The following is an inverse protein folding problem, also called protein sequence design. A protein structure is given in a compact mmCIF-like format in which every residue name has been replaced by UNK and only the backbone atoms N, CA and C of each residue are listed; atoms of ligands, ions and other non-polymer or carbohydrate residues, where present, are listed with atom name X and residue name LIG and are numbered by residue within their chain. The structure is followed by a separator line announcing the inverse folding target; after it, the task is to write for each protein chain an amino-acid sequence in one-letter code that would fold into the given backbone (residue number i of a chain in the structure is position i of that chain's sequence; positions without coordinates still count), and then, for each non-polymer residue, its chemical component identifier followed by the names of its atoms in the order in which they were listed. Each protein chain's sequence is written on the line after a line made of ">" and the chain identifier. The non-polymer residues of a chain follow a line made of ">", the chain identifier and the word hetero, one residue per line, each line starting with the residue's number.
data_IF_798955074695
#
_entry.id   IF_798955074695
#
_cell.length_a   1.000
_cell.length_b   1.000
_cell.length_c   1.000
_cell.angle_alpha   90.00
_cell.angle_beta   90.00
_cell.angle_gamma   90.00
#
_symmetry.space_group_name_H-M   'P 1'
#
loop_
_entity.id
_entity.type
_entity.pdbx_description
1 polymer ?
#
# COMPACT_ATOMS: atom_id res chain seq x y z
N UNK A 1 -22.06 5.55 -0.73
CA UNK A 1 -20.74 6.20 -0.42
C UNK A 1 -20.34 4.43 -0.05
N UNK A 2 -19.20 4.12 -0.87
CA UNK A 2 -18.49 2.46 -0.38
C UNK A 2 -17.48 2.80 0.52
N UNK A 3 -17.92 2.49 1.71
CA UNK A 3 -16.46 2.80 2.53
C UNK A 3 -15.86 1.79 2.41
N UNK A 4 -14.90 2.02 2.15
CA UNK A 4 -13.18 0.74 1.97
C UNK A 4 -12.41 0.57 3.21
N UNK A 5 -12.72 -0.69 3.53
CA UNK A 5 -12.45 -0.68 4.95
C UNK A 5 -11.59 -1.44 5.19
N UNK A 6 -10.72 -1.65 5.94
CA UNK A 6 -9.26 -2.88 6.36
C UNK A 6 -9.93 -3.70 6.27
N UNK A 7 -8.86 -4.57 5.21
CA UNK A 7 -9.29 -6.21 4.95
C UNK A 7 -10.29 -6.43 3.91
N UNK A 8 -10.49 -5.34 3.19
CA UNK A 8 -11.72 -5.22 1.56
C UNK A 8 -11.00 -6.42 0.86
N UNK A 9 -11.19 -7.14 0.13
CA UNK A 9 -10.34 -7.70 -0.98
C UNK A 9 -10.41 -7.05 -1.82
N UNK A 10 -8.44 -7.08 -2.20
CA UNK A 10 -7.73 -5.76 -3.35
C UNK A 10 -8.20 -5.50 -4.65
N UNK A 11 -8.30 -7.00 -5.16
CA UNK A 11 -9.16 -7.54 -6.60
C UNK A 11 -10.67 -6.86 -6.33
N UNK A 12 -11.00 -6.92 -5.59
CA UNK A 12 -12.26 -5.85 -5.83
C UNK A 12 -12.37 -4.60 -5.45
N UNK A 13 -10.72 -3.50 -4.97
CA UNK A 13 -11.24 -2.18 -5.43
C UNK A 13 -10.80 -1.59 -6.75
N UNK A 14 -11.63 -0.90 -7.42
CA UNK A 14 -11.55 0.49 -8.70
C UNK A 14 -10.80 0.98 -8.92
N UNK A 15 -9.25 0.44 -8.50
CA UNK A 15 -7.97 1.67 -8.91
C UNK A 15 -6.63 0.73 -9.51
N UNK A 16 -5.75 1.72 -9.53
CA UNK A 16 -4.89 1.56 -10.02
C UNK A 16 -3.50 1.46 -9.46
N UNK A 17 -3.25 0.02 -9.15
CA UNK A 17 -1.99 -0.57 -8.28
C UNK A 17 -0.71 -0.19 -8.41
N UNK A 18 0.12 0.79 -8.04
CA UNK A 18 1.68 1.14 -8.33
C UNK A 18 2.69 0.32 -7.33
N UNK A 19 3.59 -0.24 -7.93
CA UNK A 19 4.95 -0.40 -6.66
C UNK A 19 5.98 0.21 -7.18
N UNK A 20 7.15 -0.23 -6.24
CA UNK A 20 8.02 0.98 -6.19
C UNK A 20 9.05 0.58 -7.56
N UNK A 21 9.54 1.59 -8.34
CA UNK A 21 10.60 0.89 -9.26
C UNK A 21 11.83 -0.22 -9.21
N UNK A 22 12.19 0.09 -7.09
CA UNK A 22 13.70 -0.03 -6.38
C UNK A 22 12.75 -2.48 -6.33
N UNK A 23 11.68 -2.53 -6.94
CA UNK A 23 10.81 -3.70 -6.32
C UNK A 23 11.16 -4.56 -7.83
N UNK A 24 11.71 -5.77 -7.70
CA UNK A 24 11.99 -6.79 -8.90
C UNK A 24 10.91 -7.07 -9.56
N UNK A 25 11.00 -7.43 -10.65
CA UNK A 25 10.00 -8.25 -11.60
C UNK A 25 9.09 -9.36 -11.15
N UNK A 26 9.54 -10.29 -10.28
CA UNK A 26 9.72 -11.94 -10.06
C UNK A 26 8.38 -11.79 -8.69
N UNK A 27 8.11 -10.72 -7.86
CA UNK A 27 6.87 -10.54 -7.52
C UNK A 27 7.77 -10.04 -5.90
N UNK A 28 6.57 -10.29 -4.40
CA UNK A 28 6.98 -9.97 -3.46
C UNK A 28 7.10 -8.17 -3.41
N UNK A 29 6.23 -7.72 -4.09
CA UNK A 29 5.99 -6.47 -4.08
C UNK A 29 5.01 -5.71 -3.10
N UNK A 30 5.17 -4.88 -2.65
CA UNK A 30 4.24 -3.64 -1.83
C UNK A 30 3.93 -3.20 -2.77
N UNK A 31 2.21 -2.78 -2.98
CA UNK A 31 1.95 -2.45 -4.06
C UNK A 31 1.07 -1.14 -3.59
N UNK A 32 0.67 -0.34 -3.36
CA UNK A 32 -0.17 0.84 -3.55
C UNK A 32 -1.32 1.67 -4.03
N UNK A 33 -2.30 2.15 -3.74
CA UNK A 33 -3.18 2.58 -4.98
C UNK A 33 -3.53 4.25 -3.90
N UNK A 34 -4.27 5.10 -5.00
CA UNK A 34 -4.99 6.16 -4.52
C UNK A 34 -6.51 5.49 -4.19
N UNK A 35 -7.65 5.69 -3.45
CA UNK A 35 -8.55 5.25 -3.64
C UNK A 35 -9.54 6.74 -3.75
N UNK A 36 -10.56 6.64 -4.58
CA UNK A 36 -11.63 7.52 -4.73
C UNK A 36 -12.48 8.05 -3.78
N UNK A 37 -11.82 7.74 -2.26
CA UNK A 37 -12.42 8.84 -0.64
C UNK A 37 -11.21 9.88 -0.56
N UNK A 38 -10.25 9.21 -1.36
CA UNK A 38 -8.84 10.02 -0.55
C UNK A 38 -8.01 9.02 0.19
N UNK A 39 -8.21 8.05 1.11
CA UNK A 39 -7.88 7.00 1.31
C UNK A 39 -6.38 6.36 0.55
N UNK A 40 -5.63 5.74 1.26
CA UNK A 40 -4.59 4.64 -0.08
C UNK A 40 -4.62 3.70 0.47
N UNK A 41 -4.68 2.28 -0.10
CA UNK A 41 -4.85 1.36 -0.46
C UNK A 41 -3.41 0.72 -0.60
N UNK A 42 -2.85 -0.42 0.20
CA UNK A 42 -1.80 -1.09 0.48
C UNK A 42 -1.93 -2.81 0.01
N UNK A 43 -1.03 -3.35 -0.61
CA UNK A 43 -1.53 -5.29 -0.48
C UNK A 43 0.24 -5.78 -1.18
N UNK A 44 -0.16 -7.12 -0.79
CA UNK A 44 0.66 -7.51 -1.06
C UNK A 44 0.89 -8.27 -2.55
N UNK A 45 1.70 -8.02 -3.23
CA UNK A 45 1.69 -8.39 -5.09
C UNK A 45 1.67 -9.75 -5.19
N UNK A 46 2.06 -10.66 -4.02
CA UNK A 46 1.65 -11.86 -4.03
C UNK A 46 0.52 -12.61 -4.15
N UNK A 47 -0.58 -11.68 -3.43
CA UNK A 47 -2.58 -12.01 -2.89
C UNK A 47 -2.69 -10.76 -3.78
N UNK A 48 -2.51 -10.54 -5.12
CA UNK A 48 -3.58 -9.82 -5.53
C UNK A 48 -5.26 -9.63 -5.53
N UNK A 49 -5.79 -10.53 -4.89
CA UNK A 49 -6.84 -10.89 -4.64
C UNK A 49 -7.36 -10.62 -2.84
N UNK A 50 -5.68 -10.61 -2.64
CA UNK A 50 -6.08 -10.93 -0.55
C UNK A 50 -6.37 -9.62 -0.07
N UNK A 51 -6.15 -9.58 1.37
CA UNK A 51 -6.81 -7.82 1.83
C UNK A 51 -6.13 -6.94 1.89
N UNK A 52 -6.72 -5.75 0.99
CA UNK A 52 -6.04 -4.55 1.12
C UNK A 52 -6.43 -3.81 2.87
N UNK A 53 -4.93 -3.22 2.90
CA UNK A 53 -5.11 -2.55 3.76
C UNK A 53 -5.08 -0.71 3.70
N UNK A 54 -5.85 -0.12 4.47
CA UNK A 54 -6.61 1.34 3.87
C UNK A 54 -6.05 1.70 5.04
N UNK A 55 -5.46 3.16 4.40
CA UNK A 55 -4.59 4.37 5.23
C UNK A 55 -4.97 5.19 5.06
N UNK A 56 -5.19 6.21 6.03
CA UNK A 56 -5.53 7.95 5.82
C UNK A 56 -4.26 8.46 5.10
N UNK A 57 -4.21 9.47 4.20
CA UNK A 57 -3.05 10.48 3.94
C UNK A 57 -1.96 11.01 4.46
N UNK A 58 -2.64 11.21 5.86
CA UNK A 58 -1.60 11.46 6.44
C UNK A 58 -0.81 10.58 7.42
N UNK A 59 -1.17 9.33 7.90
CA UNK A 59 -0.44 7.92 7.78
C UNK A 59 0.63 7.93 6.96
N UNK A 60 0.18 7.71 5.54
CA UNK A 60 1.23 7.64 4.82
C UNK A 60 1.98 8.44 4.62
N UNK A 61 1.65 9.65 4.71
CA UNK A 61 2.54 10.90 4.50
C UNK A 61 3.96 11.03 5.71
N UNK A 62 3.17 10.48 7.21
CA UNK A 62 4.13 10.21 8.15
C UNK A 62 5.01 9.05 7.72
N UNK A 63 4.13 7.90 7.39
CA UNK A 63 5.23 6.75 7.16
C UNK A 63 6.57 6.92 5.89
N UNK A 64 6.11 7.59 5.13
CA UNK A 64 6.96 8.41 4.33
C UNK A 64 7.96 9.13 4.35
N UNK A 65 7.95 9.87 5.40
CA UNK A 65 8.54 10.84 6.22
C UNK A 65 9.72 10.29 6.85
N UNK A 66 9.14 9.13 7.79
CA UNK A 66 10.15 8.32 8.35
C UNK A 66 11.03 7.45 8.04
N UNK A 67 10.52 7.02 6.64
CA UNK A 67 11.27 5.68 5.64
C UNK A 67 12.12 6.57 4.69
N UNK A 68 12.32 7.67 4.46
CA UNK A 68 13.28 8.57 4.24
C UNK A 68 14.13 9.20 4.94
N UNK A 69 13.89 9.22 6.47
CA UNK A 69 14.66 9.57 7.26
C UNK A 69 15.51 8.37 8.16
N UNK A 70 15.45 7.45 7.56
CA UNK A 70 16.02 6.28 7.70
C UNK A 70 15.42 5.41 8.76
N UNK A 71 14.40 6.13 9.67
CA UNK A 71 13.89 5.43 10.74
C UNK A 71 13.55 3.68 10.87
N UNK A 72 13.67 2.99 9.87
CA UNK A 72 13.12 1.66 9.45
C UNK A 72 14.32 0.80 9.10
N UNK A 73 15.66 1.42 8.62
CA UNK A 73 16.39 0.73 8.27
C UNK A 73 17.27 -0.25 9.17
N UNK A 74 16.69 -0.72 10.31
CA UNK A 74 17.46 -1.88 11.08
C UNK A 74 16.82 -2.73 10.97
N UNK A 75 14.92 -2.59 9.98
CA UNK A 75 14.74 -3.75 9.47
C UNK A 75 15.01 -4.46 8.38
N UNK A 76 16.39 -3.98 7.85
CA UNK A 76 16.88 -4.70 6.35
C UNK A 76 18.16 -5.28 6.72
N UNK A 77 18.82 -5.13 7.67
CA UNK A 77 20.01 -5.63 8.51
C UNK A 77 19.94 -6.88 9.01
#
# INVERSE_FOLDING_TARGET
>A
MHEFRNGTSAGRLPVVWRKSKRSNPNGNCVEVANLPTGEIAMRNSRFPEGPALVYTQAEITAFVLGAKDGEFDDLIV
#
